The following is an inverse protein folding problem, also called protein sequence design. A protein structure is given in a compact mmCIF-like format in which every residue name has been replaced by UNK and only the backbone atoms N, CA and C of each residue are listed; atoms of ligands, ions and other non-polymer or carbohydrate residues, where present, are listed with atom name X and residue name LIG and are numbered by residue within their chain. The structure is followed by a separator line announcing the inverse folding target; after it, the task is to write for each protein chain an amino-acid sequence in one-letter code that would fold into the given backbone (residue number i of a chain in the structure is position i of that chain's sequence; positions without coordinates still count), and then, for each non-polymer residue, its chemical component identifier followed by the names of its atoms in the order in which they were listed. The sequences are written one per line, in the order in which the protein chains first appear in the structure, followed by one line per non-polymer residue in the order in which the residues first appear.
data_IF_170583835309
#
_entry.id   IF_170583835309
#
_cell.length_a   1.000
_cell.length_b   1.000
_cell.length_c   1.000
_cell.angle_alpha   90.00
_cell.angle_beta   90.00
_cell.angle_gamma   90.00
#
_symmetry.space_group_name_H-M   'P 1'
#
loop_
_entity.id
_entity.type
_entity.pdbx_description
1 polymer ?
#
# COMPACT_ATOMS: atom_id res chain seq x y z
N UNK A 1 -10.24 5.55 -22.60
CA UNK A 1 -9.64 4.28 -22.69
C UNK A 1 -10.24 3.22 -21.48
N UNK A 2 -10.19 2.33 -21.62
CA UNK A 2 -10.86 1.26 -20.32
C UNK A 2 -9.97 1.45 -19.18
N UNK A 3 -9.44 1.86 -17.65
CA UNK A 3 -8.99 2.20 -16.91
C UNK A 3 -8.16 1.12 -16.40
N UNK A 4 -8.21 -0.23 -16.72
CA UNK A 4 -8.27 -0.98 -15.95
C UNK A 4 -6.68 -1.72 -16.41
N UNK A 5 -6.00 -1.37 -17.38
CA UNK A 5 -4.63 -1.24 -17.85
C UNK A 5 -2.99 -0.63 -17.48
N UNK A 6 -3.40 0.81 -16.85
CA UNK A 6 -2.58 1.59 -16.16
C UNK A 6 -1.99 1.15 -14.96
N UNK A 7 -1.05 1.35 -14.51
CA UNK A 7 -0.59 1.12 -13.13
C UNK A 7 -0.35 2.44 -12.65
N UNK A 8 -0.39 2.42 -11.30
CA UNK A 8 -0.93 3.41 -10.76
C UNK A 8 0.33 4.03 -9.83
N UNK A 9 1.12 2.65 -9.26
CA UNK A 9 2.66 3.13 -8.58
C UNK A 9 3.36 2.12 -9.20
N UNK A 10 4.81 2.46 -8.83
CA UNK A 10 5.98 1.48 -9.05
C UNK A 10 6.00 -0.02 -8.41
N UNK A 11 6.32 -0.50 -9.21
CA UNK A 11 6.48 -2.11 -8.21
C UNK A 11 7.67 -1.74 -7.35
N UNK A 12 7.43 -2.28 -5.80
CA UNK A 12 8.22 -2.26 -4.78
C UNK A 12 9.12 -3.57 -4.17
N UNK A 13 9.18 -4.62 -5.14
CA UNK A 13 9.42 -5.89 -4.94
C UNK A 13 8.83 -6.93 -4.10
N UNK A 14 9.29 -7.60 -3.93
CA UNK A 14 8.70 -9.00 -2.73
C UNK A 14 9.71 -8.72 -1.07
N UNK A 15 8.16 -8.75 -0.25
CA UNK A 15 8.02 -9.10 1.14
C UNK A 15 7.88 -10.06 1.37
N UNK A 16 8.50 -10.76 2.39
CA UNK A 16 8.47 -11.96 3.44
C UNK A 16 8.30 -11.76 4.57
N UNK A 17 7.41 -12.20 5.58
CA UNK A 17 7.40 -12.29 6.57
C UNK A 17 5.99 -13.62 7.21
N UNK A 18 6.12 -14.16 8.06
CA UNK A 18 4.89 -15.30 8.95
C UNK A 18 4.21 -14.33 9.92
N UNK A 19 4.46 -13.23 10.43
CA UNK A 19 2.91 -12.24 10.56
C UNK A 19 2.47 -11.47 9.32
N UNK A 20 0.84 -11.63 9.37
CA UNK A 20 0.31 -11.40 8.27
C UNK A 20 -0.18 -9.74 8.64
N UNK A 21 0.14 -9.64 9.94
CA UNK A 21 0.13 -7.85 10.00
C UNK A 21 1.16 -6.92 9.55
N UNK A 22 2.02 -7.27 10.35
CA UNK A 22 3.56 -7.13 10.14
C UNK A 22 3.71 -6.64 8.56
N UNK A 23 3.57 -7.81 7.77
CA UNK A 23 3.76 -7.63 6.44
C UNK A 23 2.79 -6.57 5.36
N UNK A 24 1.96 -6.69 6.34
CA UNK A 24 0.76 -5.73 5.18
C UNK A 24 1.18 -4.15 6.00
N UNK A 25 1.60 -3.95 6.77
CA UNK A 25 1.41 -3.00 7.48
C UNK A 25 2.88 -2.38 6.53
N UNK A 26 4.03 -3.27 6.67
CA UNK A 26 5.18 -2.77 5.98
C UNK A 26 5.06 -2.60 4.47
N UNK A 27 4.01 -3.22 3.55
CA UNK A 27 3.72 -3.22 2.61
C UNK A 27 3.08 -1.75 2.25
N UNK A 28 1.88 -1.48 2.69
CA UNK A 28 1.34 -0.07 2.98
C UNK A 28 1.99 1.24 2.97
N UNK A 29 3.33 0.89 4.44
CA UNK A 29 4.31 1.89 4.57
C UNK A 29 5.24 1.92 3.33
N UNK A 30 5.68 1.27 2.39
CA UNK A 30 5.95 1.27 1.09
C UNK A 30 5.42 2.12 0.52
N UNK A 31 4.22 1.75 0.06
CA UNK A 31 3.47 1.95 -0.92
C UNK A 31 2.86 4.05 -0.46
N UNK A 32 2.85 4.03 0.90
CA UNK A 32 2.61 5.47 0.91
C UNK A 32 3.86 6.43 0.63
N UNK A 33 4.75 5.88 0.37
CA UNK A 33 6.25 6.57 0.36
C UNK A 33 6.68 6.47 -1.24
N UNK A 34 5.44 6.23 -2.32
CA UNK A 34 5.96 5.35 -3.49
C UNK A 34 5.16 6.94 -4.59
N UNK A 35 5.98 7.46 -5.65
CA UNK A 35 5.00 8.23 -6.53
C UNK A 35 4.06 7.98 -7.01
N UNK A 36 2.94 8.81 -7.21
CA UNK A 36 1.88 8.63 -8.54
C UNK A 36 2.43 8.18 -10.03
N UNK A 37 2.36 7.15 -10.76
CA UNK A 37 2.55 7.21 -12.02
C UNK A 37 1.71 7.85 -13.17
N UNK A 38 2.85 9.00 -14.13
CA UNK A 38 2.22 9.57 -14.83
C UNK A 38 1.46 8.87 -15.68
N UNK A 39 0.26 9.78 -15.92
CA UNK A 39 -0.45 9.02 -17.29
C UNK A 39 -1.90 8.02 -16.60
N UNK A 40 -1.57 7.22 -15.17
CA UNK A 40 -2.35 6.77 -14.52
C UNK A 40 -3.36 7.41 -13.68
N UNK A 41 -4.36 6.91 -13.27
CA UNK A 41 -5.74 6.96 -12.68
C UNK A 41 -5.19 7.99 -11.19
N UNK A 42 -4.10 8.03 -10.61
CA UNK A 42 -3.52 8.53 -10.00
C UNK A 42 -3.42 10.24 -9.86
N UNK A 43 -2.89 10.28 -11.36
CA UNK A 43 -3.05 11.60 -11.90
C UNK A 43 -4.40 12.49 -11.70
N UNK A 44 -5.43 11.53 -12.71
CA UNK A 44 -6.28 11.97 -12.93
C UNK A 44 -7.41 12.02 -11.39
N UNK A 45 -7.14 11.71 -10.55
CA UNK A 45 -7.37 11.88 -8.89
C UNK A 45 -6.63 12.93 -7.87
N UNK A 46 -5.80 13.69 -8.86
CA UNK A 46 -4.63 14.26 -8.52
C UNK A 46 -4.01 13.76 -6.51
N UNK A 47 -4.05 12.63 -6.75
CA UNK A 47 -2.67 12.45 -5.65
C UNK A 47 -1.51 12.53 -6.14
N UNK A 48 -0.74 13.11 -5.30
CA UNK A 48 0.78 13.77 -5.07
C UNK A 48 1.55 12.64 -4.47
N UNK A 49 3.12 13.23 -4.50
CA UNK A 49 3.83 12.67 -3.96
C UNK A 49 3.82 12.41 -2.31
N UNK A 50 3.95 11.49 -1.92
CA UNK A 50 3.81 11.29 -0.29
C UNK A 50 1.95 11.22 0.25
N UNK A 51 1.01 11.44 -0.78
CA UNK A 51 -0.22 10.96 -0.44
C UNK A 51 -0.15 9.46 0.19
N UNK A 52 -1.36 9.03 0.58
CA UNK A 52 -2.66 8.16 0.01
C UNK A 52 -3.00 7.41 -1.53
N UNK A 53 -2.29 7.50 -2.23
CA UNK A 53 -2.43 6.65 -3.73
C UNK A 53 -3.96 5.99 -3.87
N UNK A 54 -3.94 4.53 -2.86
CA UNK A 54 -5.06 3.79 -3.27
C UNK A 54 -6.16 4.76 -2.38
N UNK A 55 -6.19 5.63 -1.21
CA UNK A 55 -7.56 6.16 -0.74
C UNK A 55 -7.93 7.23 -1.76
N UNK A 56 -7.13 8.06 -2.45
CA UNK A 56 -7.26 8.70 -3.21
C UNK A 56 -8.17 8.49 -4.69
N UNK A 57 -7.83 7.25 -4.99
CA UNK A 57 -8.69 6.61 -6.12
C UNK A 57 -9.78 5.70 -5.73
N UNK A 58 -9.98 5.09 -4.74
CA UNK A 58 -10.86 4.01 -4.14
C UNK A 58 -12.21 4.77 -3.07
N UNK A 59 -11.52 5.79 -2.33
CA UNK A 59 -12.24 6.64 -1.70
C UNK A 59 -12.76 5.48 -0.69
N UNK A 60 -12.01 4.97 -0.31
CA UNK A 60 -12.02 3.65 0.93
C UNK A 60 -11.35 3.44 2.03
N UNK A 61 -11.05 3.20 3.42
CA UNK A 61 -10.80 3.18 4.46
C UNK A 61 -10.29 2.07 4.44
N UNK A 62 -9.57 1.47 3.52
CA UNK A 62 -8.81 0.18 3.49
C UNK A 62 -7.75 -0.22 4.68
N UNK A 63 -7.56 0.38 5.37
CA UNK A 63 -6.97 0.46 7.03
C UNK A 63 -7.54 -0.32 7.49
N UNK A 64 -9.19 -0.20 7.77
CA UNK A 64 -9.95 -0.74 8.48
C UNK A 64 -9.45 -2.14 9.03
N UNK A 65 -9.27 -3.39 7.45
CA UNK A 65 -8.79 -4.83 7.29
C UNK A 65 -7.70 -4.85 8.21
N UNK A 66 -6.75 -4.18 8.49
CA UNK A 66 -5.47 -4.17 8.66
C UNK A 66 -5.50 -4.25 10.30
N UNK A 67 -6.39 -3.08 10.99
CA UNK A 67 -6.90 -2.35 12.31
C UNK A 67 -7.79 -3.99 12.89
N UNK A 68 -8.36 -4.54 12.33
CA UNK A 68 -9.31 -5.13 12.50
C UNK A 68 -8.85 -7.17 12.18
N UNK A 69 -8.09 -7.04 11.63
CA UNK A 69 -6.41 -8.88 11.93
C UNK A 69 -6.27 -8.11 12.75
N UNK A 70 -5.31 -7.37 13.22
CA UNK A 70 -4.76 -7.08 14.43
C UNK A 70 -5.27 -7.31 15.42
N UNK A 71 -6.65 -6.96 15.62
CA UNK A 71 -8.01 -6.54 16.89
C UNK A 71 -8.01 -8.40 16.93
N UNK A 72 -7.99 -9.03 16.07
CA UNK A 72 -8.42 -10.93 16.14
C UNK A 72 -7.22 -11.55 16.65
N UNK A 73 -6.48 -10.88 16.75
CA UNK A 73 -5.09 -11.48 17.31
C UNK A 73 -4.41 -12.08 16.00
N UNK A 74 -4.70 -11.54 14.83
CA UNK A 74 -4.12 -12.23 13.81
C UNK A 74 -2.10 -11.63 13.01
N UNK A 75 -1.88 -11.06 13.97
CA UNK A 75 -0.62 -9.98 13.74
C UNK A 75 -0.73 -9.17 15.20
N UNK A 76 1.00 -8.33 14.88
CA UNK A 76 1.55 -7.06 15.24
C UNK A 76 1.54 -6.22 13.96
N UNK A 77 1.57 -4.82 14.43
CA UNK A 77 1.63 -3.80 12.84
C UNK A 77 3.07 -3.51 13.25
N UNK A 78 4.06 -3.87 14.31
CA UNK A 78 5.23 -3.66 14.50
C UNK A 78 6.14 -4.54 13.90
N UNK A 79 6.97 -3.99 13.18
CA UNK A 79 8.11 -4.55 11.75
C UNK A 79 9.18 -4.10 11.96
N UNK A 80 10.31 -5.37 12.12
CA UNK A 80 11.56 -4.30 11.55
C UNK A 80 12.15 -5.04 10.13
N UNK A 81 11.87 -4.12 9.23
CA UNK A 81 12.55 -4.50 7.87
C UNK A 81 13.87 -4.90 7.98
N UNK A 82 14.23 -5.92 6.98
CA UNK A 82 15.98 -6.15 7.07
C UNK A 82 16.16 -6.73 4.85
N UNK A 83 16.98 -5.67 4.58
CA UNK A 83 17.21 -6.13 3.17
C UNK A 83 18.00 -7.61 3.38
N UNK A 84 17.43 -8.19 2.18
CA UNK A 84 18.36 -9.26 1.60
C UNK A 84 18.79 -9.26 0.58
N UNK A 85 20.22 -9.09 0.88
CA UNK A 85 21.54 -9.26 -0.81
C UNK A 85 21.77 -10.74 -0.83
#
# INVERSE_FOLDING_TARGET
MPAADVPVMQDAGILLSDDLVAIEQASIDILLKSDPLPGSLALDRQAAAGEDILMKIHDKPYLLQLEEASRLGLGDRKYELKEIG
#
